data_IF_559815524921
#
_entry.id   IF_559815524921
#
_cell.length_a   1.000
_cell.length_b   1.000
_cell.length_c   1.000
_cell.angle_alpha   90.00
_cell.angle_beta   90.00
_cell.angle_gamma   90.00
#
_symmetry.space_group_name_H-M   'P 1'
#
loop_
_entity.id
_entity.type
_entity.pdbx_description
1 polymer ?
#
# COMPACT_ATOMS: atom_id res chain seq x y z
N UNK A 1 6.70 21.67 -20.82
CA UNK A 1 6.65 20.23 -20.33
C UNK A 1 6.40 21.00 -19.12
N UNK A 2 6.28 20.44 -18.62
CA UNK A 2 5.78 20.40 -17.67
C UNK A 2 7.10 19.74 -17.22
N UNK A 3 7.48 19.62 -16.58
CA UNK A 3 8.04 18.88 -16.47
C UNK A 3 7.10 18.40 -15.57
N UNK A 4 6.74 17.94 -15.25
CA UNK A 4 6.62 16.74 -14.49
C UNK A 4 7.20 16.93 -12.84
N UNK A 5 7.51 17.00 -12.53
CA UNK A 5 8.20 16.83 -11.73
C UNK A 5 7.03 15.82 -10.32
N UNK A 6 6.02 15.99 -10.43
CA UNK A 6 5.00 15.00 -9.57
C UNK A 6 5.38 13.97 -9.13
N UNK A 7 5.85 13.15 -8.35
CA UNK A 7 5.35 11.90 -8.36
C UNK A 7 4.04 11.15 -8.10
N UNK A 8 4.24 10.19 -8.99
CA UNK A 8 2.77 9.64 -8.87
C UNK A 8 1.95 9.31 -7.47
N UNK A 9 2.99 8.76 -6.51
CA UNK A 9 2.33 8.10 -5.12
C UNK A 9 2.43 9.39 -3.95
N UNK A 10 2.69 10.89 -4.70
CA UNK A 10 2.60 11.59 -3.37
C UNK A 10 1.25 12.05 -3.24
N UNK A 11 0.48 11.99 -4.34
CA UNK A 11 -1.15 11.70 -3.10
C UNK A 11 -1.01 10.17 -2.17
N UNK A 12 -1.39 10.49 -1.28
CA UNK A 12 -1.91 9.16 -0.44
C UNK A 12 -2.64 8.27 -1.15
N UNK A 13 -3.78 9.24 -1.45
CA UNK A 13 -5.29 8.26 -1.92
C UNK A 13 -4.52 7.41 -3.65
N UNK A 14 -3.59 7.84 -4.30
CA UNK A 14 -3.33 7.02 -4.97
C UNK A 14 -2.47 6.18 -4.81
N UNK A 15 -1.28 6.42 -3.85
CA UNK A 15 -0.55 5.62 -3.17
C UNK A 15 -1.42 4.67 -2.19
N UNK A 16 -2.16 4.66 -1.42
CA UNK A 16 -3.21 3.39 -0.95
C UNK A 16 -4.11 2.55 -2.18
N UNK A 17 -4.52 3.41 -3.34
CA UNK A 17 -5.08 2.55 -4.36
C UNK A 17 -3.80 1.60 -4.69
N UNK A 18 -2.72 2.15 -4.77
CA UNK A 18 -1.57 0.69 -5.28
C UNK A 18 -1.30 0.00 -4.80
N UNK A 19 -1.16 0.42 -3.36
CA UNK A 19 -0.74 -0.84 -2.37
C UNK A 19 -1.89 -1.55 -2.38
N UNK A 20 -3.24 -1.48 -2.35
CA UNK A 20 -4.11 -2.42 -2.28
C UNK A 20 -4.05 -3.31 -3.67
N UNK A 21 -3.78 -2.69 -5.15
CA UNK A 21 -3.75 -3.40 -6.25
C UNK A 21 -2.86 -4.59 -6.00
N UNK A 22 -1.53 -4.41 -5.43
CA UNK A 22 -0.28 -4.95 -4.67
C UNK A 22 -1.19 -6.30 -4.38
N UNK A 23 -1.23 -5.58 -3.09
CA UNK A 23 -2.09 -6.88 -2.37
C UNK A 23 -2.95 -7.83 -2.71
N UNK A 24 -3.62 -7.53 -3.65
CA UNK A 24 -4.53 -8.21 -4.47
C UNK A 24 -3.45 -9.22 -5.24
N UNK A 25 -2.61 -8.99 -6.06
CA UNK A 25 -1.75 -9.95 -6.71
C UNK A 25 -0.66 -10.67 -5.85
N UNK A 26 -0.64 -10.55 -4.66
CA UNK A 26 -0.29 -11.40 -3.51
C UNK A 26 -1.02 -12.18 -2.71
N UNK A 27 -0.58 -13.67 -2.91
CA UNK A 27 -0.83 -14.89 -2.01
C UNK A 27 -1.60 -14.85 -1.10
N UNK A 28 -2.12 -14.39 -0.55
CA UNK A 28 -2.56 -14.30 1.51
C UNK A 28 -2.16 -15.66 2.39
N UNK A 29 -1.35 -15.18 3.53
CA UNK A 29 -1.14 -16.31 4.20
C UNK A 29 -2.14 -16.71 5.16
N UNK A 30 -2.28 -17.51 5.91
CA UNK A 30 -3.70 -17.92 6.93
C UNK A 30 -4.19 -16.40 6.91
N UNK A 31 -5.44 -16.68 7.31
CA UNK A 31 -6.32 -15.47 7.55
C UNK A 31 -6.90 -14.39 6.77
N UNK A 32 -6.00 -14.48 5.29
CA UNK A 32 -5.86 -13.30 4.47
C UNK A 32 -4.73 -12.40 4.93
N UNK A 33 -4.26 -12.88 5.88
CA UNK A 33 -3.06 -11.84 6.26
C UNK A 33 -2.27 -11.47 4.93
N UNK A 34 -1.60 -10.35 4.73
CA UNK A 34 -0.34 -10.08 4.27
C UNK A 34 0.65 -9.34 5.12
N UNK A 35 2.10 -9.90 4.60
CA UNK A 35 3.26 -9.38 5.07
C UNK A 35 3.34 -8.03 4.45
N UNK A 36 3.78 -6.88 5.49
CA UNK A 36 3.49 -5.82 4.52
C UNK A 36 5.00 -5.27 3.72
N UNK A 37 5.95 -6.53 4.20
CA UNK A 37 6.94 -5.93 3.22
C UNK A 37 7.40 -6.65 1.93
N UNK A 38 6.46 -8.06 1.94
CA UNK A 38 5.54 -8.15 0.39
C UNK A 38 5.09 -7.14 0.02
N UNK A 39 4.31 -6.20 0.00
CA UNK A 39 3.81 -4.87 -0.19
C UNK A 39 4.99 -3.84 -0.53
N UNK A 40 5.60 -3.93 0.34
CA UNK A 40 6.49 -2.59 0.58
C UNK A 40 7.68 -2.82 -0.76
N UNK A 41 8.07 -3.77 -1.15
CA UNK A 41 9.19 -4.54 -2.12
C UNK A 41 9.14 -4.13 -3.41
N UNK A 42 7.37 -4.23 -3.36
CA UNK A 42 7.49 -3.98 -5.22
C UNK A 42 7.04 -2.15 -5.35
N UNK A 43 6.75 -2.02 -4.16
CA UNK A 43 6.20 -0.42 -4.17
C UNK A 43 7.49 0.49 -4.38
N UNK A 44 8.49 -0.22 -3.42
CA UNK A 44 9.53 0.58 -3.43
C UNK A 44 10.43 0.44 -4.81
N UNK A 45 10.62 -0.70 -4.69
CA UNK A 45 11.58 -0.69 -5.88
C UNK A 45 11.73 -1.54 -7.38
N UNK A 46 10.04 -1.35 -7.63
CA UNK A 46 9.54 -1.79 -8.69
C UNK A 46 8.64 -0.76 -9.71
N UNK A 47 8.39 0.01 -8.40
CA UNK A 47 7.56 1.53 -8.66
C UNK A 47 8.25 3.29 -8.47
N UNK A 48 9.40 2.36 -7.64
CA UNK A 48 10.17 3.75 -7.36
C UNK A 48 10.07 3.99 -6.54
N UNK A 49 8.49 4.26 -5.55
CA UNK A 49 8.00 4.73 -4.45
C UNK A 49 9.05 5.12 -3.44
N UNK A 50 8.82 5.95 -2.43
CA UNK A 50 9.52 6.45 -1.41
C UNK A 50 8.98 5.61 -0.18
N UNK A 51 9.70 5.39 0.97
CA UNK A 51 8.96 5.33 1.97
C UNK A 51 8.24 5.83 2.68
N UNK A 52 7.86 7.38 2.38
CA UNK A 52 7.03 7.93 3.07
C UNK A 52 6.22 8.15 2.09
N UNK A 53 6.37 7.58 0.98
CA UNK A 53 4.89 7.45 0.37
C UNK A 53 4.13 5.87 0.48
N UNK A 54 4.80 4.87 0.96
CA UNK A 54 4.28 3.82 1.58
C UNK A 54 3.43 4.11 2.72
N UNK A 55 4.60 5.07 3.78
CA UNK A 55 3.73 5.42 4.58
C UNK A 55 2.40 5.79 4.75
N UNK A 56 2.35 6.88 3.61
CA UNK A 56 0.81 7.87 3.93
C UNK A 56 -0.03 6.82 3.39
N UNK A 57 0.83 5.74 2.45
CA UNK A 57 -0.59 5.52 1.37
C UNK A 57 -0.95 4.06 2.33
N UNK A 58 0.04 3.45 3.26
CA UNK A 58 -1.21 2.83 3.91
C UNK A 58 -1.84 3.46 5.13
N UNK A 59 -1.11 4.42 5.68
CA UNK A 59 -2.39 4.90 6.78
C UNK A 59 -3.80 5.47 5.94
N UNK A 60 -3.51 5.86 4.90
CA UNK A 60 -4.75 6.44 3.63
C UNK A 60 -5.68 5.23 3.56
N UNK A 61 -5.06 4.00 3.30
CA UNK A 61 -6.19 2.99 3.27
C UNK A 61 -6.49 2.10 4.63
N UNK A 62 -5.81 2.25 5.37
CA UNK A 62 -6.59 1.97 6.46
C UNK A 62 -7.88 3.05 7.01
N UNK A 63 -7.34 4.35 6.52
CA UNK A 63 -8.09 5.22 7.11
C UNK A 63 -9.68 5.12 6.33
N UNK A 64 -9.30 4.62 5.36
CA UNK A 64 -10.74 4.61 4.06
C UNK A 64 -10.81 2.81 4.40
N UNK A 65 -10.61 2.29 5.21
CA UNK A 65 -11.18 1.36 5.16
C UNK A 65 -10.56 0.23 4.90
N UNK A 66 -9.73 0.12 3.56
CA UNK A 66 -9.37 -0.42 2.61
C UNK A 66 -8.70 -1.62 3.26
N UNK A 67 -7.80 -1.40 4.27
CA UNK A 67 -6.76 -2.45 4.78
C UNK A 67 -7.15 -2.25 6.55
N UNK A 68 -7.05 -3.57 6.76
CA UNK A 68 -6.84 -3.21 8.47
C UNK A 68 -5.38 -3.95 8.61
N UNK A 69 -4.66 -3.06 9.50
CA UNK A 69 -3.72 -3.15 9.79
C UNK A 69 -3.52 -3.94 11.38
N UNK A 70 -2.51 -4.81 11.35
CA UNK A 70 -2.34 -5.53 12.75
C UNK A 70 -1.93 -4.91 13.68
N UNK A 71 -1.70 -4.97 14.93
CA UNK A 71 -1.37 -4.38 15.94
C UNK A 71 -0.08 -4.08 15.71
N UNK A 72 0.47 -5.74 15.32
CA UNK A 72 1.94 -5.69 15.60
C UNK A 72 2.52 -4.99 14.49
N UNK A 73 1.71 -4.00 13.57
CA UNK A 73 2.62 -3.48 12.30
C UNK A 73 3.37 -4.19 11.13
N UNK A 74 2.96 -5.49 11.55
CA UNK A 74 4.15 -6.10 10.50
C UNK A 74 3.24 -6.71 8.90
N UNK A 75 1.72 -6.91 9.53
CA UNK A 75 1.02 -7.33 8.02
C UNK A 75 -0.72 -6.43 8.17
N UNK A 76 -0.98 -6.39 6.69
CA UNK A 76 -2.29 -5.66 6.74
C UNK A 76 -3.60 -6.88 6.45
N UNK A 77 -4.66 -6.88 6.33
CA UNK A 77 -5.81 -7.34 5.73
C UNK A 77 -6.54 -6.95 4.88
N UNK A 78 -6.78 -7.27 3.75
CA UNK A 78 -7.70 -6.48 2.80
C UNK A 78 -9.47 -6.67 3.20
N UNK A 79 -9.30 -5.11 3.40
CA UNK A 79 -11.14 -5.07 4.31
C UNK A 79 -12.51 -5.57 2.89
N UNK A 80 -13.14 -6.40 3.68
CA UNK A 80 -14.16 -6.77 2.25
C UNK A 80 -14.76 -5.59 1.78
N UNK A 81 -14.88 -4.04 2.00
CA UNK A 81 -15.36 -3.54 1.52
C UNK A 81 -14.63 -3.01 0.38
N UNK A 82 -13.37 -3.12 0.26
CA UNK A 82 -12.79 -2.78 -1.08
C UNK A 82 -12.89 -3.90 -2.61
#
# INVERSE_FOLDING_TARGET
MKLVTERPFSDPEAAARQLVQLASGIEAVQDGRIHIEKINYPFLYTLEASGAEFSAGIRCAVEKGWFELHESGTYVRRARIY
#
